data_IF_288771431927
#
_entry.id   IF_288771431927
#
_cell.length_a   1.000
_cell.length_b   1.000
_cell.length_c   1.000
_cell.angle_alpha   90.00
_cell.angle_beta   90.00
_cell.angle_gamma   90.00
#
_symmetry.space_group_name_H-M   'P 1'
#
loop_
_entity.id
_entity.type
_entity.pdbx_description
1 polymer ?
#
# COMPACT_ATOMS: atom_id res chain seq x y z
N UNK A 1 20.90 17.56 -38.85
CA UNK A 1 19.73 16.39 -38.92
C UNK A 1 18.63 17.42 -38.51
N UNK A 2 17.29 17.90 -39.10
CA UNK A 2 16.22 18.25 -38.93
C UNK A 2 15.67 17.17 -38.12
N UNK A 3 15.03 17.19 -36.88
CA UNK A 3 13.88 16.39 -36.22
C UNK A 3 12.47 17.21 -36.22
N UNK A 4 11.78 16.22 -37.47
CA UNK A 4 10.18 16.45 -37.95
C UNK A 4 9.30 15.56 -36.91
N UNK A 5 9.06 16.46 -35.87
CA UNK A 5 7.70 16.14 -34.92
C UNK A 5 6.58 16.44 -35.63
N UNK A 6 5.87 15.12 -35.50
CA UNK A 6 4.31 14.86 -36.78
C UNK A 6 3.70 14.90 -36.13
N UNK A 7 2.42 15.47 -35.58
CA UNK A 7 1.22 15.91 -34.83
C UNK A 7 0.60 14.86 -36.21
N UNK A 8 -0.38 14.47 -35.30
CA UNK A 8 -0.96 13.50 -36.11
C UNK A 8 -2.10 13.70 -37.22
N UNK A 9 -2.67 13.15 -38.04
CA UNK A 9 -3.73 13.86 -39.25
C UNK A 9 -4.99 12.75 -39.22
N UNK A 10 -6.50 13.46 -38.72
CA UNK A 10 -7.45 12.40 -38.72
C UNK A 10 -8.31 13.08 -39.79
N UNK A 11 -8.39 12.52 -40.47
CA UNK A 11 -10.01 12.58 -41.74
C UNK A 11 -10.91 12.17 -40.70
N UNK A 12 -12.25 12.95 -41.31
CA UNK A 12 -13.00 13.05 -40.35
C UNK A 12 -14.27 13.44 -41.76
N UNK A 13 -14.84 12.29 -41.99
CA UNK A 13 -15.72 12.13 -42.94
C UNK A 13 -17.21 12.86 -42.50
N UNK A 14 -17.74 13.86 -42.77
CA UNK A 14 -18.93 14.98 -42.24
C UNK A 14 -19.98 14.39 -42.41
N UNK A 15 -20.41 13.03 -43.52
CA UNK A 15 -21.87 12.84 -44.14
C UNK A 15 -22.08 11.85 -42.75
N UNK A 16 -20.83 11.05 -42.76
CA UNK A 16 -21.13 9.58 -42.26
C UNK A 16 -21.03 9.59 -40.03
N UNK A 17 -20.26 10.85 -39.79
CA UNK A 17 -19.43 10.83 -38.96
C UNK A 17 -18.21 10.12 -38.79
N UNK A 18 -17.33 9.37 -39.32
CA UNK A 18 -16.70 7.77 -39.62
C UNK A 18 -15.00 9.07 -39.61
N UNK A 19 -14.29 8.84 -38.54
CA UNK A 19 -12.85 8.84 -38.57
C UNK A 19 -12.07 8.20 -38.86
N UNK A 20 -11.02 8.19 -39.89
CA UNK A 20 -9.92 7.00 -40.14
C UNK A 20 -8.54 8.35 -39.99
N UNK A 21 -7.47 7.45 -39.56
CA UNK A 21 -6.44 8.11 -39.17
C UNK A 21 -5.43 7.75 -40.49
N UNK A 22 -4.90 9.01 -41.26
CA UNK A 22 -4.24 9.28 -42.22
C UNK A 22 -2.93 9.61 -41.92
N UNK A 23 -2.41 9.94 -40.83
CA UNK A 23 -1.25 9.96 -40.32
C UNK A 23 -1.29 9.81 -38.60
N UNK A 24 -0.48 8.63 -38.27
CA UNK A 24 -0.50 8.20 -36.51
C UNK A 24 0.81 9.74 -36.34
N UNK A 25 0.01 9.85 -34.82
CA UNK A 25 1.05 11.04 -33.72
C UNK A 25 1.93 9.88 -33.72
N UNK A 26 3.56 10.90 -33.13
CA UNK A 26 3.93 9.52 -32.90
C UNK A 26 3.63 9.14 -31.26
N UNK A 27 3.08 9.60 -30.57
CA UNK A 27 2.54 9.11 -29.22
C UNK A 27 1.16 8.46 -29.34
N UNK A 28 0.89 8.48 -30.74
CA UNK A 28 -0.41 7.45 -30.78
C UNK A 28 -0.13 6.13 -30.77
N UNK A 29 0.06 5.70 -29.22
CA UNK A 29 0.61 3.99 -29.18
C UNK A 29 -0.75 3.72 -28.64
N UNK A 30 -1.56 3.11 -29.44
CA UNK A 30 -2.51 2.06 -28.80
C UNK A 30 -1.88 1.29 -27.87
N UNK A 31 -2.47 0.82 -26.77
CA UNK A 31 -2.31 0.22 -25.19
C UNK A 31 -2.19 -1.40 -26.06
N UNK A 32 -2.68 -1.71 -27.01
CA UNK A 32 -2.65 -3.13 -27.74
C UNK A 32 -0.92 -3.20 -27.84
N UNK A 33 -0.31 -2.07 -28.73
CA UNK A 33 1.19 -2.20 -28.65
C UNK A 33 2.04 -2.37 -27.53
N UNK A 34 1.44 -2.03 -26.40
CA UNK A 34 2.11 -1.90 -25.10
C UNK A 34 1.95 -3.08 -24.40
N UNK A 35 1.03 -3.88 -24.68
CA UNK A 35 0.96 -5.59 -24.41
C UNK A 35 1.36 -6.56 -25.33
N UNK A 36 1.58 -6.53 -26.62
CA UNK A 36 2.91 -7.31 -27.17
C UNK A 36 3.92 -7.01 -27.15
N UNK A 37 3.98 -5.92 -26.56
CA UNK A 37 5.95 -5.11 -26.22
C UNK A 37 6.06 -5.97 -24.44
N UNK A 38 5.14 -6.53 -23.87
CA UNK A 38 5.32 -6.91 -22.50
C UNK A 38 5.41 -5.43 -21.28
N UNK A 39 5.58 -4.37 -22.15
CA UNK A 39 5.85 -2.98 -21.52
C UNK A 39 4.37 -2.97 -20.40
N UNK A 40 4.69 -3.27 -19.19
CA UNK A 40 3.27 -2.79 -17.82
C UNK A 40 2.28 -1.82 -18.58
N UNK A 41 1.09 -2.33 -17.93
CA UNK A 41 0.37 -1.06 -18.48
C UNK A 41 0.14 0.05 -17.77
N UNK A 42 0.21 1.46 -18.25
CA UNK A 42 0.37 2.44 -17.57
C UNK A 42 -0.62 2.80 -16.38
N UNK A 43 -1.53 1.88 -16.32
CA UNK A 43 -2.24 1.64 -14.99
C UNK A 43 -2.04 1.10 -13.75
N UNK A 44 -0.94 -0.25 -14.41
CA UNK A 44 0.25 -0.57 -13.08
C UNK A 44 1.00 0.63 -12.26
N UNK A 45 0.99 1.20 -12.68
CA UNK A 45 2.74 2.58 -12.63
C UNK A 45 1.44 3.71 -11.62
N UNK A 46 0.02 3.95 -12.19
CA UNK A 46 -1.10 5.06 -11.82
C UNK A 46 -1.57 4.29 -10.29
N UNK A 47 -1.78 2.90 -10.26
CA UNK A 47 -2.53 1.98 -9.22
C UNK A 47 -1.42 2.01 -8.10
N UNK A 48 -0.19 2.35 -8.08
CA UNK A 48 0.73 2.48 -7.13
C UNK A 48 0.64 3.65 -6.66
N UNK A 49 0.46 4.77 -7.39
CA UNK A 49 0.70 6.11 -7.18
C UNK A 49 -0.70 6.48 -6.01
N UNK A 50 -1.33 6.05 -7.01
CA UNK A 50 -2.96 6.62 -6.22
C UNK A 50 -3.19 5.64 -5.20
N UNK A 51 -2.47 4.74 -4.63
CA UNK A 51 -2.48 4.53 -3.11
C UNK A 51 -2.41 5.54 -2.09
N UNK A 52 -1.33 5.88 -2.42
CA UNK A 52 -0.56 7.12 -1.91
C UNK A 52 -0.71 8.37 -1.80
N UNK A 53 -1.87 8.46 -2.56
CA UNK A 53 -2.18 10.48 -3.05
C UNK A 53 -3.92 10.15 -2.04
N UNK A 54 -4.16 11.25 -1.44
CA UNK A 54 -5.11 11.44 -0.92
C UNK A 54 -6.39 11.84 -1.60
N UNK A 55 -5.66 12.92 -2.82
CA UNK A 55 -7.19 13.54 -3.63
C UNK A 55 -7.33 12.23 -4.35
N UNK A 56 -8.62 12.57 -4.60
CA UNK A 56 -10.07 11.79 -5.60
C UNK A 56 -10.40 10.18 -5.45
N UNK A 57 -10.09 9.76 -4.76
CA UNK A 57 -10.12 8.24 -3.93
C UNK A 57 -11.45 7.79 -3.26
N UNK A 58 -12.66 7.28 -4.28
CA UNK A 58 -13.72 6.51 -3.58
C UNK A 58 -13.66 6.01 -2.48
N UNK A 59 -13.92 6.35 -1.40
CA UNK A 59 -13.88 5.95 0.01
C UNK A 59 -12.95 4.90 0.54
N UNK A 60 -12.33 5.20 0.76
CA UNK A 60 -11.21 4.23 1.90
C UNK A 60 -9.62 3.54 1.23
N UNK A 61 -9.76 3.39 0.42
CA UNK A 61 -8.51 2.64 -0.25
C UNK A 61 -7.15 3.74 -0.45
N UNK A 62 -7.49 4.87 0.05
CA UNK A 62 -6.06 5.69 0.39
C UNK A 62 -5.56 4.87 1.78
N UNK A 63 -4.29 5.52 1.02
CA UNK A 63 -2.98 4.80 2.48
C UNK A 63 -3.31 5.96 3.61
N UNK A 64 -3.54 5.93 4.63
CA UNK A 64 -3.23 6.96 5.54
C UNK A 64 -2.53 7.28 6.84
N UNK A 65 -2.38 7.67 7.27
CA UNK A 65 -1.32 7.95 8.28
C UNK A 65 -0.91 6.93 9.82
N UNK A 66 -2.63 6.81 9.68
CA UNK A 66 -3.01 5.06 10.58
C UNK A 66 -2.78 4.26 9.58
N UNK A 67 -2.97 3.71 8.64
CA UNK A 67 -2.87 2.56 8.32
C UNK A 67 -1.31 2.24 7.76
N UNK A 68 -0.62 3.26 7.48
CA UNK A 68 1.42 3.26 7.21
C UNK A 68 1.50 2.36 9.22
N UNK A 69 1.01 3.46 9.61
CA UNK A 69 1.78 3.07 11.51
C UNK A 69 1.46 2.03 11.62
N UNK A 70 0.10 1.24 11.59
CA UNK A 70 -1.03 -0.02 11.87
C UNK A 70 0.30 -1.17 10.81
N UNK A 71 -0.06 -1.24 9.44
CA UNK A 71 1.23 -1.95 9.27
C UNK A 71 2.58 -2.18 9.45
N UNK A 72 3.32 -1.15 9.68
CA UNK A 72 4.51 -1.07 10.34
C UNK A 72 4.36 -1.86 11.86
N UNK A 73 3.42 -1.72 12.68
CA UNK A 73 3.44 -2.17 14.04
C UNK A 73 3.10 -3.93 13.30
N UNK A 74 1.89 -4.16 12.38
CA UNK A 74 1.80 -5.58 12.37
C UNK A 74 3.41 -6.46 11.85
N UNK A 75 4.24 -5.51 10.97
CA UNK A 75 5.09 -5.99 10.60
C UNK A 75 6.27 -6.33 11.55
N UNK A 76 6.30 -5.40 12.75
CA UNK A 76 6.86 -5.46 13.75
C UNK A 76 6.88 -6.79 14.74
N UNK A 77 5.53 -7.12 14.97
CA UNK A 77 5.32 -8.14 15.91
C UNK A 77 5.23 -9.00 15.35
N UNK A 78 4.87 -9.40 13.94
CA UNK A 78 5.38 -10.47 13.33
C UNK A 78 6.46 -11.26 13.22
N UNK A 79 7.44 -9.87 12.91
CA UNK A 79 8.91 -10.62 12.72
C UNK A 79 9.73 -10.73 13.86
N UNK A 80 9.11 -10.17 14.93
CA UNK A 80 9.07 -10.85 16.65
C UNK A 80 8.74 -11.99 16.84
N UNK A 81 7.42 -12.37 16.47
CA UNK A 81 6.98 -13.63 16.66
C UNK A 81 7.63 -14.68 15.32
N UNK A 82 8.51 -14.38 14.80
CA UNK A 82 9.21 -15.39 13.49
C UNK A 82 10.34 -15.55 14.45
N UNK A 83 11.25 -14.28 15.37
CA UNK A 83 12.58 -14.46 16.03
C UNK A 83 12.21 -15.32 16.85
N UNK A 84 10.71 -15.21 17.75
CA UNK A 84 10.52 -15.73 18.78
C UNK A 84 11.22 -17.58 18.78
N UNK A 85 11.00 -18.33 17.36
CA UNK A 85 11.31 -19.68 17.49
C UNK A 85 13.08 -19.78 18.35
N UNK A 86 13.70 -18.97 18.33
CA UNK A 86 15.01 -18.50 18.76
C UNK A 86 15.31 -18.02 20.19
N UNK A 87 14.63 -17.23 20.47
CA UNK A 87 15.30 -16.31 21.99
C UNK A 87 13.80 -15.44 22.14
N UNK A 88 12.91 -15.06 22.21
CA UNK A 88 12.01 -14.05 23.27
C UNK A 88 10.65 -14.81 22.86
N UNK A 89 9.93 -14.51 23.82
CA UNK A 89 8.83 -14.71 23.86
C UNK A 89 7.13 -14.24 22.96
N UNK A 90 7.32 -13.27 22.19
CA UNK A 90 7.00 -12.84 21.13
C UNK A 90 6.47 -11.44 21.93
N UNK A 91 6.60 -11.29 22.79
CA UNK A 91 6.11 -9.99 23.57
C UNK A 91 6.31 -9.17 23.47
N UNK A 92 6.09 -7.75 23.32
CA UNK A 92 6.74 -6.69 23.21
C UNK A 92 5.88 -5.81 23.90
N UNK A 93 6.42 -4.44 24.45
CA UNK A 93 6.18 -3.07 24.83
C UNK A 93 5.46 -2.03 24.37
N UNK A 94 5.02 -1.47 24.52
CA UNK A 94 4.76 -0.27 23.60
C UNK A 94 6.26 0.71 23.24
N UNK A 95 7.05 0.69 24.69
CA UNK A 95 8.48 1.26 23.94
C UNK A 95 9.20 0.71 22.82
N UNK A 96 9.01 -0.86 22.82
CA UNK A 96 9.98 -1.43 22.27
C UNK A 96 9.36 -1.72 20.92
N UNK A 97 8.32 -1.35 20.65
CA UNK A 97 7.24 -1.50 19.74
C UNK A 97 8.07 0.10 18.70
N UNK A 98 7.80 0.99 19.53
CA UNK A 98 8.31 2.37 19.02
C UNK A 98 9.78 2.90 18.55
N UNK A 99 10.24 1.80 19.27
CA UNK A 99 12.22 1.37 19.14
C UNK A 99 12.19 0.92 17.64
N UNK A 100 11.23 0.24 16.86
CA UNK A 100 11.29 -0.49 16.03
C UNK A 100 10.78 -0.05 14.81
N UNK A 101 9.59 1.20 15.28
CA UNK A 101 9.08 1.41 14.28
C UNK A 101 8.85 2.96 14.37
N UNK A 102 8.87 4.00 12.83
CA UNK A 102 8.79 5.08 13.20
C UNK A 102 7.35 5.49 13.08
N UNK A 103 6.85 6.57 13.53
CA UNK A 103 5.51 7.08 13.42
C UNK A 103 5.36 8.54 13.20
N UNK A 104 4.19 8.75 12.51
CA UNK A 104 3.62 10.07 12.43
C UNK A 104 3.03 10.80 13.51
N UNK A 105 2.74 10.66 14.75
CA UNK A 105 1.76 11.00 15.60
C UNK A 105 2.75 11.75 16.45
N UNK A 106 2.18 13.09 16.67
CA UNK A 106 2.88 13.96 17.70
C UNK A 106 3.57 13.34 19.28
N UNK A 107 1.93 12.21 19.53
CA UNK A 107 2.18 11.59 20.68
C UNK A 107 2.10 9.98 20.64
N UNK A 108 2.85 9.61 19.92
CA UNK A 108 3.31 8.48 19.81
C UNK A 108 3.12 7.20 20.52
N UNK A 109 3.32 7.39 22.00
CA UNK A 109 3.19 5.97 22.99
C UNK A 109 1.63 6.38 23.20
N UNK A 110 0.40 6.85 22.96
CA UNK A 110 -0.90 6.80 23.35
C UNK A 110 -1.23 6.67 22.50
N UNK A 111 -0.98 7.03 21.03
CA UNK A 111 -1.56 6.79 19.94
C UNK A 111 -1.49 5.33 19.68
N UNK A 112 -0.10 4.37 19.97
CA UNK A 112 0.05 3.25 19.50
C UNK A 112 -0.50 2.29 20.80
N UNK A 113 -1.35 2.61 21.83
CA UNK A 113 -1.54 2.27 22.92
C UNK A 113 -3.02 2.12 22.52
N UNK A 114 -3.63 3.00 21.93
CA UNK A 114 -5.05 2.87 21.54
C UNK A 114 -5.11 1.90 20.72
N UNK A 115 -4.61 2.30 19.46
CA UNK A 115 -4.71 1.22 18.01
C UNK A 115 -4.14 -0.39 18.48
N UNK A 116 -3.42 -0.61 19.49
CA UNK A 116 -3.41 -1.99 19.75
C UNK A 116 -4.36 -2.32 20.74
N UNK A 117 -5.11 -1.69 21.54
CA UNK A 117 -6.31 -1.60 22.42
C UNK A 117 -7.37 -1.64 21.59
N UNK A 118 -7.21 -1.41 20.42
CA UNK A 118 -8.50 -1.37 19.63
C UNK A 118 -9.48 -2.39 19.35
N UNK A 119 -10.63 -2.62 19.45
CA UNK A 119 -11.38 -4.02 19.92
C UNK A 119 -11.24 -5.07 18.53
N UNK A 120 -11.34 -4.05 16.73
CA UNK A 120 -11.52 -4.26 15.95
C UNK A 120 -9.56 -5.21 15.44
N UNK A 121 -8.72 -4.59 16.47
CA UNK A 121 -7.17 -4.95 16.10
C UNK A 121 -7.04 -6.27 16.96
N UNK A 122 -8.15 -6.64 18.15
CA UNK A 122 -7.77 -8.05 19.00
C UNK A 122 -7.74 -9.45 17.95
N UNK A 123 -8.50 -9.12 16.70
CA UNK A 123 -8.65 -9.97 15.60
C UNK A 123 -6.60 -11.16 15.58
N UNK A 124 -5.91 -9.85 15.24
CA UNK A 124 -4.64 -10.41 15.24
C UNK A 124 -3.72 -9.82 15.82
N UNK A 125 -4.01 -9.46 16.99
CA UNK A 125 -3.27 -9.03 18.19
C UNK A 125 -3.56 -9.57 19.87
N UNK A 126 -2.80 -9.66 20.57
CA UNK A 126 -3.09 -9.95 22.04
C UNK A 126 -2.66 -8.96 22.84
N UNK A 127 -2.86 -8.83 23.75
CA UNK A 127 -2.61 -8.05 24.58
C UNK A 127 -2.49 -9.23 26.15
N UNK A 128 -1.84 -8.68 26.93
CA UNK A 128 -1.08 -9.54 28.28
C UNK A 128 -0.94 -7.76 29.22
N UNK A 129 -1.26 -7.86 30.21
CA UNK A 129 -0.64 -7.28 31.92
C UNK A 129 -0.14 -7.91 32.24
N UNK A 130 1.25 -7.41 32.91
CA UNK A 130 2.18 -7.96 33.99
C UNK A 130 2.15 -6.72 34.67
N UNK A 131 1.61 -6.62 36.13
CA UNK A 131 1.99 -5.76 36.57
C UNK A 131 1.39 -4.38 36.81
N UNK A 132 2.30 -3.22 36.07
CA UNK A 132 1.69 -2.48 35.29
C UNK A 132 2.22 -1.97 34.21
N UNK A 133 2.65 -3.26 33.54
CA UNK A 133 3.07 -3.36 31.71
C UNK A 133 2.25 -3.76 31.41
N UNK A 134 1.45 -3.46 30.00
CA UNK A 134 1.40 -3.83 28.92
C UNK A 134 2.07 -4.38 27.86
N UNK A 135 2.17 -5.86 27.29
CA UNK A 135 2.48 -6.27 26.41
C UNK A 135 1.66 -6.80 25.66
N UNK A 136 2.30 -7.03 24.20
CA UNK A 136 1.42 -7.13 22.75
C UNK A 136 2.23 -8.39 21.84
N UNK A 137 1.17 -9.05 21.27
CA UNK A 137 1.78 -9.76 20.90
C UNK A 137 0.91 -10.22 18.96
N UNK A 138 1.43 -10.80 18.27
CA UNK A 138 0.62 -11.09 16.99
C UNK A 138 -0.02 -12.61 17.12
N UNK A 139 -0.77 -12.60 16.76
CA UNK A 139 -2.05 -14.13 16.89
C UNK A 139 -1.14 -15.10 16.38
N UNK A 140 -0.99 -16.07 16.64
CA UNK A 140 0.04 -17.23 16.19
C UNK A 140 -1.24 -18.01 15.20
N UNK A 141 -2.61 -18.31 15.83
CA UNK A 141 -3.90 -18.82 15.15
C UNK A 141 -3.79 -18.09 13.85
N UNK A 142 -3.28 -17.25 13.53
CA UNK A 142 -3.15 -16.95 11.84
C UNK A 142 -1.75 -17.17 10.87
N UNK A 143 -1.12 -17.57 11.60
CA UNK A 143 0.01 -18.65 10.93
C UNK A 143 -0.03 -19.59 10.36
N UNK A 144 -0.83 -20.23 11.37
CA UNK A 144 -1.03 -22.10 11.01
C UNK A 144 -2.08 -22.06 9.66
N UNK A 145 -2.91 -20.72 9.31
CA UNK A 145 -3.96 -20.98 7.93
C UNK A 145 -3.44 -21.01 6.66
N UNK A 146 -1.93 -21.06 6.29
CA UNK A 146 -1.46 -21.15 5.10
C UNK A 146 -1.08 -22.56 4.75
N UNK A 147 -1.58 -23.27 4.18
CA UNK A 147 -1.31 -24.58 3.13
C UNK A 147 -1.45 -24.05 2.03
#
# INVERSE_FOLDING_TARGET
MSKQYGIGVLLVNTENGNIRVERSARFNRTAVLRRKRGLRSIREGIEAFSKDQIGGSKGGETMTSYKYTLNSIKKCLREELRKYEYKNDGWMTVDQILESCETYYAKPRTSVMQILRFDDNKTWCESRKVGRVCYFRYKETLRKGKI
#
